data_IF_784728100538
#
_entry.id   IF_784728100538
#
_cell.length_a   1.000
_cell.length_b   1.000
_cell.length_c   1.000
_cell.angle_alpha   90.00
_cell.angle_beta   90.00
_cell.angle_gamma   90.00
#
_symmetry.space_group_name_H-M   'P 1'
#
loop_
_entity.id
_entity.type
_entity.pdbx_description
1 polymer ?
#
# COMPACT_ATOMS: atom_id res chain seq x y z
N UNK A 1 -22.70 10.31 -23.60
CA UNK A 1 -22.32 9.03 -23.16
C UNK A 1 -21.84 8.73 -21.69
N UNK A 2 -21.63 8.71 -20.49
CA UNK A 2 -21.02 8.11 -19.79
C UNK A 2 -20.71 7.20 -19.35
N UNK A 3 -19.60 6.66 -20.17
CA UNK A 3 -19.24 5.24 -20.52
C UNK A 3 -19.27 4.65 -19.28
N UNK A 4 -19.57 3.09 -19.25
CA UNK A 4 -19.64 2.65 -17.70
C UNK A 4 -18.42 2.01 -17.29
N UNK A 5 -18.32 2.75 -15.91
CA UNK A 5 -17.05 3.45 -15.19
C UNK A 5 -16.48 1.40 -14.71
N UNK A 6 -15.96 0.88 -15.24
CA UNK A 6 -16.12 -0.74 -14.96
C UNK A 6 -15.07 -0.62 -13.05
N UNK A 7 -16.13 -1.71 -12.37
CA UNK A 7 -15.94 -1.63 -11.14
C UNK A 7 -15.08 -3.01 -11.81
N UNK A 8 -13.78 -2.58 -10.52
CA UNK A 8 -12.31 -3.83 -11.05
C UNK A 8 -12.29 -4.11 -9.56
N UNK A 9 -12.25 -5.60 -9.57
CA UNK A 9 -12.16 -6.17 -8.27
C UNK A 9 -10.20 -6.78 -8.28
N UNK A 10 -9.59 -6.27 -7.44
CA UNK A 10 -8.11 -6.98 -6.70
C UNK A 10 -8.39 -7.18 -5.58
N UNK A 11 -6.53 -7.65 -5.15
CA UNK A 11 -6.93 -7.79 -3.33
C UNK A 11 -5.97 -6.74 -2.98
N UNK A 12 -5.20 -5.96 -3.71
CA UNK A 12 -4.55 -5.07 -2.31
C UNK A 12 -4.30 -3.39 -3.75
N UNK A 13 -5.02 -2.34 -3.60
CA UNK A 13 -4.64 -1.29 -4.06
C UNK A 13 -3.40 -0.74 -3.18
N UNK A 14 -1.97 -0.22 -4.03
CA UNK A 14 -1.15 0.23 -3.61
C UNK A 14 -1.21 2.05 -4.18
N UNK A 15 -1.60 2.85 -3.52
CA UNK A 15 -1.54 4.60 -3.73
C UNK A 15 -0.22 5.22 -3.70
N UNK A 16 0.30 4.97 -4.96
CA UNK A 16 1.36 6.11 -5.06
C UNK A 16 2.66 5.31 -5.82
N UNK A 17 3.25 5.78 -6.61
CA UNK A 17 3.98 5.33 -8.08
C UNK A 17 5.85 5.41 -7.71
N UNK A 18 6.04 6.24 -6.12
CA UNK A 18 7.16 6.22 -5.99
C UNK A 18 8.11 4.98 -5.49
N UNK A 19 9.10 5.37 -4.55
CA UNK A 19 10.03 4.22 -4.29
C UNK A 19 9.55 3.31 -3.16
N UNK A 20 8.40 3.53 -2.87
CA UNK A 20 7.65 3.10 -1.10
C UNK A 20 6.41 2.22 -2.02
N UNK A 21 5.68 2.63 -3.01
CA UNK A 21 4.66 1.96 -3.48
C UNK A 21 5.38 0.50 -4.47
N UNK A 22 6.37 1.20 -5.16
CA UNK A 22 6.69 -0.03 -6.06
C UNK A 22 7.61 -1.03 -5.29
N UNK A 23 8.11 -0.65 -4.22
CA UNK A 23 8.81 -1.93 -3.19
C UNK A 23 7.99 -2.55 -2.76
N UNK A 24 6.80 -2.38 -2.37
CA UNK A 24 5.50 -2.90 -1.81
C UNK A 24 4.98 -3.62 -3.00
N UNK A 25 4.92 -3.49 -4.33
CA UNK A 25 4.07 -4.07 -5.62
C UNK A 25 5.07 -5.40 -5.58
N UNK A 26 6.46 -4.88 -5.78
CA UNK A 26 7.36 -6.19 -5.93
C UNK A 26 7.48 -7.14 -4.92
N UNK A 27 7.21 -6.53 -3.81
CA UNK A 27 7.15 -7.95 -2.39
C UNK A 27 6.22 -8.72 -2.85
N UNK A 28 4.69 -7.85 -3.06
CA UNK A 28 3.46 -8.48 -3.02
C UNK A 28 3.59 -9.90 -4.34
N UNK A 29 4.12 -9.40 -5.13
CA UNK A 29 4.07 -9.95 -6.34
C UNK A 29 4.85 -11.22 -5.99
N UNK A 30 6.02 -10.92 -5.40
CA UNK A 30 6.86 -12.24 -4.89
C UNK A 30 6.02 -13.20 -4.29
N UNK A 31 4.98 -12.62 -3.77
CA UNK A 31 4.14 -13.44 -2.99
C UNK A 31 3.06 -14.24 -3.14
N UNK A 32 3.14 -13.77 -4.44
CA UNK A 32 1.73 -13.81 -5.45
C UNK A 32 0.48 -13.11 -4.93
N UNK A 33 0.35 -12.04 -4.20
CA UNK A 33 -0.49 -11.35 -4.43
C UNK A 33 -0.84 -10.25 -5.55
N UNK A 34 -2.08 -10.34 -5.98
CA UNK A 34 -2.70 -9.37 -6.81
C UNK A 34 -2.59 -7.92 -6.34
N UNK A 35 -1.98 -6.95 -6.76
CA UNK A 35 -1.75 -5.32 -6.62
C UNK A 35 -2.00 -4.78 -7.57
N UNK A 36 -2.46 -3.38 -7.79
CA UNK A 36 -2.71 -2.51 -8.84
C UNK A 36 -2.06 -1.20 -7.75
N UNK A 37 -1.35 -0.94 -8.36
CA UNK A 37 -0.45 0.82 -8.18
C UNK A 37 -0.89 1.82 -8.96
N UNK A 38 -1.59 2.62 -8.07
CA UNK A 38 -2.55 4.12 -8.66
C UNK A 38 -1.41 5.50 -8.20
N UNK A 39 -1.54 5.92 -8.78
CA UNK A 39 -0.54 7.57 -8.64
C UNK A 39 -1.36 8.14 -7.76
N UNK A 40 -0.64 8.97 -6.64
CA UNK A 40 -0.95 9.58 -5.55
C UNK A 40 -2.45 9.89 -5.31
N UNK A 41 -3.08 10.00 -4.24
CA UNK A 41 -4.38 10.08 -3.43
C UNK A 41 -4.57 11.35 -3.20
N UNK A 42 -5.83 11.98 -4.18
CA UNK A 42 -6.56 13.39 -4.16
C UNK A 42 -7.68 13.41 -3.09
N UNK A 43 -7.08 13.34 -2.28
CA UNK A 43 -8.30 13.86 -0.96
C UNK A 43 -8.33 15.37 -1.04
N UNK A 44 -9.79 15.86 -1.39
CA UNK A 44 -10.21 16.83 -1.07
C UNK A 44 -9.40 18.21 -0.30
N UNK A 45 -8.66 18.54 -1.04
CA UNK A 45 -8.88 20.24 -0.72
C UNK A 45 -7.55 20.25 -0.22
N UNK A 46 -6.65 19.49 -0.45
CA UNK A 46 -5.10 20.65 -0.87
C UNK A 46 -4.79 21.43 -1.65
N UNK A 47 -4.99 22.67 -1.63
CA UNK A 47 -5.07 23.26 -3.13
C UNK A 47 -3.82 23.32 -3.26
N UNK A 48 -2.56 22.30 -3.50
CA UNK A 48 -1.66 22.18 -3.91
C UNK A 48 -1.53 20.00 -4.03
N UNK A 49 -1.59 19.92 -5.25
CA UNK A 49 -1.35 18.32 -5.42
C UNK A 49 -0.11 18.31 -4.44
N UNK A 50 -0.39 17.11 -3.50
CA UNK A 50 0.65 16.35 -2.62
C UNK A 50 2.10 16.36 -3.65
N UNK A 51 2.45 16.93 -4.14
CA UNK A 51 3.62 17.01 -5.22
C UNK A 51 4.56 16.60 -5.10
N UNK A 52 4.84 15.47 -4.61
CA UNK A 52 5.51 14.32 -4.14
C UNK A 52 7.20 14.49 -4.77
N UNK A 53 7.58 15.55 -5.42
CA UNK A 53 8.64 16.38 -6.26
C UNK A 53 9.06 17.42 -5.27
N UNK A 54 8.10 18.00 -4.72
CA UNK A 54 8.59 19.18 -3.69
C UNK A 54 9.11 19.05 -2.36
N UNK A 55 8.78 17.80 -1.80
CA UNK A 55 8.79 17.51 -0.57
C UNK A 55 10.67 16.95 -0.89
N UNK A 56 11.35 16.72 -2.14
CA UNK A 56 11.84 16.51 -2.11
C UNK A 56 12.82 17.42 -2.36
N UNK A 57 12.92 18.57 -1.72
CA UNK A 57 13.90 19.78 -2.40
C UNK A 57 14.29 19.52 -0.56
N UNK A 58 13.91 19.76 0.67
CA UNK A 58 14.22 19.99 1.67
C UNK A 58 15.09 19.53 2.17
N UNK A 59 16.49 19.43 2.56
CA UNK A 59 17.47 19.38 3.56
C UNK A 59 18.60 17.71 3.09
N UNK A 60 19.63 18.05 2.35
CA UNK A 60 20.69 17.40 1.79
C UNK A 60 20.60 16.18 2.07
N UNK A 61 20.48 15.37 1.39
CA UNK A 61 20.33 14.27 1.40
C UNK A 61 21.71 14.28 0.54
N UNK A 62 22.80 13.42 0.73
CA UNK A 62 23.99 13.16 0.79
C UNK A 62 23.83 12.34 -0.65
N UNK A 63 24.78 12.97 -1.77
CA UNK A 63 24.27 12.63 -2.94
C UNK A 63 24.58 11.36 -3.40
N UNK A 64 25.31 10.40 -2.65
CA UNK A 64 25.22 9.16 -2.48
C UNK A 64 23.95 8.49 -2.21
N UNK A 65 23.54 9.09 -1.13
CA UNK A 65 21.74 8.29 -0.87
C UNK A 65 21.20 8.72 -2.37
N UNK A 66 21.15 9.57 -2.40
CA UNK A 66 20.21 9.82 -3.92
C UNK A 66 20.40 8.76 -4.91
N UNK A 67 21.67 9.01 -4.91
CA UNK A 67 22.08 7.68 -6.34
C UNK A 67 21.42 6.19 -5.90
N UNK A 68 22.20 5.86 -4.85
CA UNK A 68 21.75 4.35 -4.16
C UNK A 68 19.75 4.54 -4.19
N UNK A 69 19.26 5.72 -3.93
CA UNK A 69 17.54 5.62 -4.09
C UNK A 69 17.32 5.60 -5.75
N UNK A 70 17.83 6.33 -6.54
CA UNK A 70 17.78 6.34 -8.13
C UNK A 70 18.17 4.89 -8.97
N UNK A 71 19.18 4.43 -8.08
CA UNK A 71 19.47 2.94 -8.47
C UNK A 71 18.36 1.75 -8.15
N UNK A 72 17.90 2.05 -7.04
CA UNK A 72 17.01 1.20 -6.63
C UNK A 72 15.88 1.09 -7.24
N UNK A 73 15.03 2.52 -7.61
CA UNK A 73 13.86 3.09 -8.36
C UNK A 73 14.20 2.17 -9.49
N UNK A 74 14.82 2.34 -10.01
CA UNK A 74 15.80 1.97 -11.68
C UNK A 74 15.11 0.45 -11.50
N UNK A 75 15.78 -0.10 -10.42
CA UNK A 75 15.96 -1.78 -10.63
C UNK A 75 14.48 -2.24 -10.14
N UNK A 76 13.49 -1.55 -9.52
CA UNK A 76 11.87 -1.78 -9.13
C UNK A 76 11.24 -1.73 -10.54
N UNK A 77 11.24 -0.59 -11.36
CA UNK A 77 10.87 -0.46 -12.28
C UNK A 77 10.65 -1.58 -13.41
N UNK A 78 12.47 -1.71 -13.52
CA UNK A 78 12.58 -2.92 -13.94
C UNK A 78 12.19 -4.37 -14.14
N UNK A 79 11.73 -4.49 -12.68
CA UNK A 79 11.43 -5.66 -11.99
C UNK A 79 9.87 -5.71 -12.26
N UNK A 80 8.62 -4.10 -12.00
CA UNK A 80 8.05 -4.05 -12.24
C UNK A 80 7.17 -4.42 -14.05
N UNK A 81 8.36 -4.21 -14.40
CA UNK A 81 8.37 -4.14 -16.39
C UNK A 81 8.38 -6.03 -16.79
N UNK A 82 9.22 -6.09 -16.29
CA UNK A 82 9.72 -7.96 -16.19
C UNK A 82 8.76 -8.65 -15.35
N UNK A 83 8.03 -8.27 -14.62
CA UNK A 83 6.89 -9.32 -13.90
C UNK A 83 5.47 -9.12 -13.93
N UNK A 84 5.56 -8.11 -15.24
CA UNK A 84 3.65 -7.60 -15.70
C UNK A 84 2.85 -6.78 -14.48
N UNK A 85 3.61 -6.45 -13.31
CA UNK A 85 2.79 -5.49 -12.39
C UNK A 85 2.21 -4.41 -12.81
N UNK A 86 0.97 -4.46 -12.83
CA UNK A 86 -0.05 -3.30 -13.18
C UNK A 86 0.41 -1.88 -12.25
N UNK A 87 0.83 -1.25 -13.15
CA UNK A 87 1.20 0.34 -12.63
C UNK A 87 0.74 1.12 -13.38
N UNK A 88 -0.75 2.05 -12.86
CA UNK A 88 -1.59 3.43 -13.39
C UNK A 88 -0.83 4.61 -13.32
N UNK A 89 0.70 4.24 -14.00
CA UNK A 89 0.54 5.80 -13.45
C UNK A 89 0.36 7.57 -14.16
N UNK A 90 -0.77 7.45 -14.55
CA UNK A 90 -1.49 8.35 -15.24
C UNK A 90 -3.06 8.21 -14.26
N UNK A 91 -3.34 7.44 -13.35
CA UNK A 91 -4.41 7.00 -12.73
C UNK A 91 -4.64 7.48 -11.67
N UNK A 92 -5.07 8.65 -10.89
CA UNK A 92 -4.90 9.12 -9.77
C UNK A 92 -5.75 8.37 -8.60
N UNK A 93 -5.80 8.46 -6.96
CA UNK A 93 -7.23 7.79 -6.38
C UNK A 93 -7.72 9.24 -5.95
N UNK A 94 -9.10 9.29 -6.20
CA UNK A 94 -9.45 10.37 -6.19
C UNK A 94 -10.39 10.60 -4.80
N UNK A 95 -10.95 9.57 -4.88
CA UNK A 95 -11.78 9.33 -3.52
C UNK A 95 -11.47 7.89 -2.83
N UNK A 96 -11.46 7.36 -1.28
CA UNK A 96 -11.74 6.45 -0.54
C UNK A 96 -12.57 6.44 0.24
N UNK A 97 -13.35 4.95 -0.12
CA UNK A 97 -14.74 4.74 0.70
C UNK A 97 -14.58 3.63 1.25
N UNK A 98 -14.71 3.59 2.85
CA UNK A 98 -14.70 2.08 3.39
C UNK A 98 -15.84 1.71 2.73
N UNK A 99 -16.50 0.56 2.62
CA UNK A 99 -17.48 0.10 2.45
C UNK A 99 -17.65 -1.37 2.99
N UNK A 100 -17.94 -0.82 4.26
CA UNK A 100 -18.93 -2.27 5.30
C UNK A 100 -19.44 -2.84 4.15
N UNK A 101 -19.53 -4.43 4.43
CA UNK A 101 -20.00 -5.46 3.44
C UNK A 101 -21.08 -5.32 4.21
N UNK A 102 -22.06 -4.87 3.87
CA UNK A 102 -23.32 -4.85 4.14
C UNK A 102 -23.68 -6.27 2.89
N UNK A 103 -24.47 -7.07 3.64
CA UNK A 103 -24.64 -8.68 3.42
C UNK A 103 -25.88 -8.49 1.60
N UNK A 104 -25.58 -8.27 0.58
CA UNK A 104 -26.05 -8.47 -0.58
C UNK A 104 -25.90 -9.41 -0.90
N UNK A 105 -26.53 -10.67 0.05
CA UNK A 105 -27.00 -11.92 -0.09
C UNK A 105 -27.64 -12.63 1.37
N UNK A 106 -28.58 -12.85 1.46
CA UNK A 106 -28.93 -13.64 2.74
C UNK A 106 -28.14 -15.02 2.88
N UNK A 107 -27.89 -15.24 3.90
CA UNK A 107 -27.22 -16.54 4.65
C UNK A 107 -25.79 -16.74 5.44
N UNK A 108 -25.94 -16.57 6.31
CA UNK A 108 -24.75 -16.72 7.57
C UNK A 108 -23.57 -16.05 7.80
N UNK A 109 -23.60 -15.45 8.93
CA UNK A 109 -22.75 -14.15 9.02
C UNK A 109 -21.28 -14.35 9.42
N UNK A 110 -20.62 -14.99 8.08
CA UNK A 110 -19.04 -14.49 8.18
C UNK A 110 -18.91 -12.96 8.39
N UNK A 111 -18.06 -12.43 9.02
CA UNK A 111 -17.89 -11.55 9.77
C UNK A 111 -17.44 -10.63 8.62
N UNK A 112 -18.17 -9.99 7.88
CA UNK A 112 -17.66 -9.28 6.50
C UNK A 112 -16.19 -8.56 6.69
N UNK A 113 -15.16 -8.57 6.02
CA UNK A 113 -14.13 -8.00 6.07
C UNK A 113 -14.25 -6.59 5.44
N UNK A 114 -13.96 -5.23 6.04
CA UNK A 114 -14.15 -4.17 5.31
C UNK A 114 -13.23 -4.05 3.91
N UNK A 115 -14.29 -3.71 2.83
CA UNK A 115 -13.86 -3.79 1.76
C UNK A 115 -14.08 -2.26 1.10
N UNK A 116 -12.87 -1.61 0.19
CA UNK A 116 -12.15 -0.41 0.41
C UNK A 116 -12.72 -0.32 -1.40
N UNK A 117 -13.41 0.77 -1.58
CA UNK A 117 -13.84 1.66 -2.90
C UNK A 117 -12.46 2.40 -2.81
N UNK A 118 -11.66 2.47 -4.22
CA UNK A 118 -10.73 3.66 -4.74
C UNK A 118 -11.54 3.97 -5.77
N UNK A 119 -12.02 5.04 -5.87
CA UNK A 119 -12.39 6.05 -7.52
C UNK A 119 -11.27 6.28 -7.94
N UNK A 120 -11.52 6.06 -9.19
CA UNK A 120 -10.46 6.48 -10.06
C UNK A 120 -11.67 7.78 -11.54
N UNK A 121 -10.87 8.50 -12.13
CA UNK A 121 -11.12 9.05 -13.10
C UNK A 121 -11.54 7.40 -14.16
N UNK A 122 -10.90 6.88 -14.20
CA UNK A 122 -11.37 5.59 -15.15
C UNK A 122 -12.63 4.73 -14.53
N UNK A 123 -12.84 4.65 -14.03
CA UNK A 123 -13.55 3.65 -12.86
C UNK A 123 -13.62 3.52 -11.39
N UNK A 124 -13.86 2.53 -10.65
CA UNK A 124 -13.95 1.25 -9.34
C UNK A 124 -13.21 0.73 -8.51
N UNK A 125 -12.15 0.65 -8.00
CA UNK A 125 -11.13 -0.22 -7.94
C UNK A 125 -11.88 -0.97 -6.51
N UNK A 126 -12.11 -1.54 -6.27
CA UNK A 126 -12.69 -2.52 -5.12
C UNK A 126 -11.22 -3.21 -4.79
N UNK A 127 -11.24 -2.95 -3.46
CA UNK A 127 -9.91 -4.26 -2.98
C UNK A 127 -9.75 -4.31 -1.45
N UNK A 128 -9.89 -5.74 -0.82
CA UNK A 128 -9.45 -5.87 0.36
C UNK A 128 -8.44 -5.45 1.76
N UNK A 129 -7.63 -4.88 0.99
CA UNK A 129 -6.44 -3.96 1.28
C UNK A 129 -5.56 -2.70 0.43
N UNK A 130 -5.31 -2.12 1.22
CA UNK A 130 -4.95 -0.54 0.74
C UNK A 130 -3.04 -0.09 1.29
N UNK A 131 -2.48 0.00 0.56
CA UNK A 131 -1.35 0.76 1.32
C UNK A 131 -1.41 2.44 0.69
N UNK A 132 -1.05 2.87 1.62
CA UNK A 132 -0.82 3.78 1.87
C UNK A 132 0.71 4.38 1.86
N UNK A 133 1.09 5.64 0.48
CA UNK A 133 2.54 5.44 0.36
C UNK A 133 2.84 7.07 0.76
N UNK A 134 3.05 7.90 1.46
CA UNK A 134 3.86 9.14 1.95
C UNK A 134 2.42 10.21 2.11
N UNK A 135 1.94 9.76 2.86
CA UNK A 135 0.72 10.63 3.05
C UNK A 135 1.10 11.22 4.77
N UNK A 136 0.75 12.62 4.78
CA UNK A 136 0.95 13.56 5.76
C UNK A 136 0.57 12.84 7.19
N UNK A 137 0.70 13.04 7.93
CA UNK A 137 -0.07 12.92 9.50
C UNK A 137 -1.19 13.74 9.31
N UNK A 138 -1.58 14.92 9.33
CA UNK A 138 -2.66 15.45 9.15
C UNK A 138 -3.66 15.01 8.36
N UNK A 139 -3.42 14.41 7.14
CA UNK A 139 -4.28 13.48 5.95
C UNK A 139 -4.71 12.68 7.10
N UNK A 140 -3.95 11.58 7.37
CA UNK A 140 -4.07 10.79 7.75
C UNK A 140 -5.02 10.49 9.50
N UNK A 141 -4.90 11.91 9.96
CA UNK A 141 -5.42 11.50 11.49
C UNK A 141 -7.44 11.84 11.15
N UNK A 142 -6.92 12.95 9.90
CA UNK A 142 -8.66 13.23 9.03
C UNK A 142 -8.82 12.36 8.59
N UNK A 143 -8.35 11.58 7.55
CA UNK A 143 -9.08 10.11 7.18
C UNK A 143 -9.68 9.22 8.16
N UNK A 144 -9.04 9.11 9.33
CA UNK A 144 -9.67 8.22 10.24
C UNK A 144 -10.54 8.90 11.17
N UNK A 145 -10.97 10.16 11.26
CA UNK A 145 -12.15 10.36 11.66
C UNK A 145 -13.44 10.70 10.90
N UNK A 146 -12.96 11.05 9.72
CA UNK A 146 -14.04 10.67 8.60
C UNK A 146 -14.47 9.04 8.61
N UNK A 147 -13.65 8.39 9.07
CA UNK A 147 -14.05 6.75 8.95
C UNK A 147 -14.72 6.43 10.45
N UNK A 148 -14.46 7.71 11.45
CA UNK A 148 -15.51 7.35 12.28
C UNK A 148 -14.83 6.63 13.26
N UNK A 149 -13.55 6.19 13.28
CA UNK A 149 -12.79 5.24 13.97
C UNK A 149 -12.14 5.86 15.15
N UNK A 150 -11.79 5.71 16.33
CA UNK A 150 -11.65 6.25 17.91
C UNK A 150 -9.82 6.05 17.67
N UNK A 151 -9.33 7.16 17.88
CA UNK A 151 -8.16 7.03 17.65
C UNK A 151 -7.42 6.55 18.91
N UNK A 152 -7.02 5.91 19.01
CA UNK A 152 -6.17 5.34 20.30
C UNK A 152 -4.89 5.83 19.84
N UNK A 153 -3.78 5.25 20.89
CA UNK A 153 -2.31 5.69 20.74
C UNK A 153 -1.59 5.23 19.53
N UNK A 154 -2.31 4.40 18.64
CA UNK A 154 -1.81 3.85 17.71
C UNK A 154 -2.24 3.76 16.62
N UNK A 155 -1.88 4.27 15.65
CA UNK A 155 -2.85 4.92 14.92
C UNK A 155 -2.29 4.16 13.62
N UNK A 156 -1.29 3.49 13.46
CA UNK A 156 -0.79 2.27 12.69
C UNK A 156 -1.39 0.87 13.09
N UNK A 157 -1.85 0.75 14.08
CA UNK A 157 -2.12 -0.94 15.00
C UNK A 157 -4.00 -0.05 14.06
N UNK A 158 -4.59 0.37 14.46
CA UNK A 158 -6.22 0.47 13.85
C UNK A 158 -5.99 0.85 12.33
N UNK A 159 -5.32 1.34 11.73
CA UNK A 159 -5.05 1.60 10.39
C UNK A 159 -4.96 -0.28 9.78
N UNK A 160 -4.33 -0.96 10.45
CA UNK A 160 -3.61 -2.24 9.91
C UNK A 160 -4.92 -3.03 10.08
N UNK A 161 -5.47 -3.05 10.86
CA UNK A 161 -7.05 -3.93 11.77
C UNK A 161 -8.05 -3.80 10.57
N UNK A 162 -8.46 -2.14 9.80
CA UNK A 162 -8.80 -2.39 9.08
C UNK A 162 -8.93 -2.40 7.54
N UNK A 163 -7.31 -3.09 7.49
CA UNK A 163 -6.74 -3.33 6.29
C UNK A 163 -6.26 -2.12 5.52
N UNK A 164 -5.70 -1.01 5.85
CA UNK A 164 -4.78 -0.09 5.89
C UNK A 164 -3.63 -0.26 6.10
N UNK A 165 -2.39 -0.08 5.35
CA UNK A 165 -1.19 -0.30 5.11
C UNK A 165 -0.09 1.10 5.42
N UNK A 166 0.53 1.27 6.42
CA UNK A 166 0.91 2.54 5.56
C UNK A 166 2.58 2.42 5.70
N UNK A 167 2.78 2.90 4.29
CA UNK A 167 4.54 2.84 4.07
C UNK A 167 5.44 3.78 3.83
N UNK A 168 6.13 4.49 4.79
CA UNK A 168 7.04 5.59 4.25
C UNK A 168 6.40 6.92 5.18
N UNK A 169 5.17 6.46 5.84
CA UNK A 169 4.35 7.41 6.79
C UNK A 169 5.06 7.18 8.14
N UNK A 170 5.54 8.87 9.06
CA UNK A 170 5.73 8.90 10.18
C UNK A 170 6.76 9.97 9.89
N UNK A 171 7.09 10.49 11.64
CA UNK A 171 8.03 11.71 12.14
C UNK A 171 9.04 12.34 11.52
N UNK A 172 9.58 10.74 10.79
CA UNK A 172 10.90 11.02 10.33
C UNK A 172 10.77 12.09 8.76
N UNK A 173 11.35 13.54 8.78
CA UNK A 173 11.13 14.04 7.61
C UNK A 173 11.74 13.52 6.10
N UNK A 174 12.52 12.24 6.48
CA UNK A 174 12.89 11.84 5.27
C UNK A 174 13.23 10.24 5.69
N UNK A 175 12.59 8.94 5.24
CA UNK A 175 12.94 8.01 5.43
C UNK A 175 14.27 7.62 4.61
N UNK A 176 14.80 6.79 5.13
CA UNK A 176 16.21 6.12 4.33
C UNK A 176 15.58 5.18 3.44
N UNK A 177 15.93 4.56 1.94
CA UNK A 177 15.82 3.96 1.05
C UNK A 177 15.66 2.37 1.63
N UNK A 178 16.74 2.23 2.91
CA UNK A 178 16.94 0.62 3.65
C UNK A 178 15.58 0.59 4.06
N UNK A 179 15.24 1.59 5.13
CA UNK A 179 14.41 1.54 5.90
C UNK A 179 12.80 1.30 5.19
N UNK A 180 12.53 2.05 4.01
CA UNK A 180 11.39 1.87 3.08
C UNK A 180 11.30 0.17 2.80
N UNK A 181 12.54 -0.09 2.34
CA UNK A 181 12.15 -1.56 1.61
C UNK A 181 11.51 -2.49 2.67
N UNK A 182 12.58 -2.05 4.13
CA UNK A 182 12.06 -2.95 5.69
C UNK A 182 10.60 -2.75 5.68
N UNK A 183 10.38 -1.17 5.45
CA UNK A 183 8.73 -1.61 5.79
C UNK A 183 7.70 -1.68 4.80
N UNK A 184 8.47 -1.95 3.35
CA UNK A 184 7.35 -2.88 2.17
C UNK A 184 7.99 -4.27 2.45
N UNK A 185 8.93 -4.66 2.62
CA UNK A 185 9.08 -6.38 3.00
C UNK A 185 8.21 -6.64 4.92
N UNK A 186 7.93 -5.77 5.47
CA UNK A 186 6.95 -6.24 6.54
C UNK A 186 5.44 -5.94 6.37
N UNK A 187 5.19 -5.13 5.48
CA UNK A 187 3.79 -4.75 4.99
C UNK A 187 3.25 -5.72 3.58
N UNK A 188 4.09 -6.23 2.88
CA UNK A 188 4.25 -8.03 2.16
C UNK A 188 3.76 -8.44 2.67
N UNK A 189 4.87 -9.09 3.81
CA UNK A 189 4.79 -10.28 4.85
C UNK A 189 3.35 -10.25 5.55
N UNK A 190 2.45 -8.97 5.99
CA UNK A 190 1.66 -9.07 7.03
C UNK A 190 0.00 -9.25 5.87
N UNK A 191 0.22 -8.69 4.25
CA UNK A 191 -0.55 -8.67 3.11
C UNK A 191 -0.95 -10.26 3.04
N UNK A 192 0.33 -10.74 2.54
CA UNK A 192 -0.09 -11.70 2.39
C UNK A 192 -0.10 -13.43 3.11
N UNK A 193 0.29 -12.69 4.16
CA UNK A 193 -0.41 -13.73 5.46
C UNK A 193 -1.90 -13.75 5.85
N UNK A 194 -2.12 -12.68 5.67
CA UNK A 194 -3.81 -12.65 5.75
C UNK A 194 -4.68 -12.69 4.13
N UNK A 195 -4.10 -12.85 3.31
CA UNK A 195 -4.75 -13.33 1.52
C UNK A 195 -4.15 -14.63 2.00
N UNK A 196 -3.56 -15.61 2.34
CA UNK A 196 -3.04 -17.11 1.86
C UNK A 196 -2.51 -16.98 3.34
N UNK A 197 -3.91 -17.48 4.35
CA UNK A 197 -3.87 -18.05 5.87
C UNK A 197 -3.19 -19.68 5.29
N UNK A 198 -3.33 -20.11 4.99
CA UNK A 198 -2.15 -21.59 4.39
C UNK A 198 -1.08 -21.68 3.84
N UNK A 199 -0.57 -20.84 3.74
CA UNK A 199 1.07 -21.22 3.39
C UNK A 199 1.95 -20.33 4.76
N UNK A 200 1.24 -21.63 5.49
CA UNK A 200 2.40 -21.41 6.87
C UNK A 200 3.68 -21.06 6.72
N UNK A 201 4.13 -20.74 7.84
CA UNK A 201 5.56 -20.49 8.38
C UNK A 201 6.72 -20.72 7.48
N UNK A 202 7.22 -19.86 6.19
CA UNK A 202 8.08 -20.87 5.41
C UNK A 202 9.13 -21.54 6.79
N UNK A 203 10.11 -22.40 7.20
CA UNK A 203 10.61 -22.62 7.95
C UNK A 203 12.12 -21.99 7.58
N UNK A 204 12.23 -21.29 8.66
CA UNK A 204 13.55 -20.71 8.18
C UNK A 204 14.41 -21.91 7.73
N UNK A 205 14.97 -21.81 7.11
CA UNK A 205 16.01 -23.04 6.55
C UNK A 205 17.35 -22.57 7.38
N UNK A 206 17.63 -23.58 8.62
CA UNK A 206 19.00 -23.48 9.43
C UNK A 206 18.29 -24.58 11.05
N UNK A 207 17.73 -25.36 10.32
CA UNK A 207 18.46 -26.55 11.65
C UNK A 207 19.04 -27.93 10.65
N UNK A 208 20.37 -28.38 11.25
CA UNK A 208 21.51 -28.63 11.21
C UNK A 208 20.65 -29.69 12.30
N UNK A 209 20.02 -30.77 11.78
CA UNK A 209 19.73 -32.18 12.68
C UNK A 209 21.19 -32.84 12.90
N UNK A 210 21.75 -33.18 13.89
CA UNK A 210 22.94 -33.77 13.91
C UNK A 210 22.28 -34.86 14.49
N UNK A 211 22.24 -36.31 13.95
CA UNK A 211 22.09 -37.31 14.43
C UNK A 211 23.06 -38.13 15.41
N UNK A 212 22.71 -38.48 16.83
CA UNK A 212 24.02 -39.25 17.99
C UNK A 212 23.39 -40.62 17.24
N UNK A 213 24.54 -40.70 16.84
CA UNK A 213 25.02 -42.96 16.85
C UNK A 213 25.03 -43.28 18.31
#
# INVERSE_FOLDING_TARGET
>A
MPGNAGTEQTTTVIIGTGLSGLAVAAELCRRGVDSIVVDGLDILGASHPANTASLQRCDAADSDTLRERNEILRHLRNYAASHDVDIRNTTRAVQLTMVDGLALGGGLATPARPQWEVRTPTGILVADNIVLTRCAHSQLRRMINDFGIAVGRNLTAAMRAIGIYLVGVGELITPSPKEVLRQAKTVGQAISAKVNPDSGPYPATGSFAALPC
#
